data_IF_896498366551
#
_entry.id   IF_896498366551
#
_cell.length_a   1.000
_cell.length_b   1.000
_cell.length_c   1.000
_cell.angle_alpha   90.00
_cell.angle_beta   90.00
_cell.angle_gamma   90.00
#
_symmetry.space_group_name_H-M   'P 1'
#
loop_
_entity.id
_entity.type
_entity.pdbx_description
1 polymer ?
#
# COMPACT_ATOMS: atom_id res chain seq x y z
N UNK A 1 -12.19 0.18 -3.59
CA UNK A 1 -11.94 0.97 -3.08
C UNK A 1 -12.72 2.41 -2.65
N UNK A 2 -13.73 2.26 -2.46
CA UNK A 2 -14.31 3.54 -2.46
C UNK A 2 -14.13 4.70 -1.08
N UNK A 3 -14.23 3.90 -0.06
CA UNK A 3 -13.95 4.64 1.36
C UNK A 3 -12.05 5.06 1.67
N UNK A 4 -11.42 4.95 0.18
CA UNK A 4 -10.34 5.63 0.34
C UNK A 4 -9.64 5.53 1.56
N UNK A 5 -9.42 4.43 2.33
CA UNK A 5 -8.80 4.14 3.73
C UNK A 5 -8.49 3.02 3.95
N UNK A 6 -7.35 2.64 4.88
CA UNK A 6 -7.07 1.27 5.22
C UNK A 6 -6.48 1.30 6.61
N UNK A 7 -6.64 -0.26 7.50
CA UNK A 7 -6.75 -0.64 7.99
C UNK A 7 -5.54 -1.80 8.52
N UNK A 8 -4.94 -2.07 9.59
CA UNK A 8 -4.23 -2.59 10.12
C UNK A 8 -5.20 -3.72 11.12
N UNK A 9 -5.25 -5.14 10.93
CA UNK A 9 -5.94 -6.02 11.94
C UNK A 9 -5.12 -6.81 12.58
N UNK A 10 -5.12 -7.14 13.45
CA UNK A 10 -4.58 -8.50 14.45
C UNK A 10 -5.68 -9.02 14.76
N UNK A 11 -5.64 -10.98 14.90
CA UNK A 11 -6.99 -10.85 15.95
C UNK A 11 -8.35 -10.90 16.01
N UNK A 12 -8.86 -9.85 14.88
CA UNK A 12 -9.88 -9.81 14.57
C UNK A 12 -10.19 -8.50 14.97
N UNK A 13 -8.88 -7.77 15.62
CA UNK A 13 -9.08 -6.28 16.23
C UNK A 13 -8.37 -4.82 14.64
N UNK A 14 -8.52 -4.07 14.93
CA UNK A 14 -7.88 -2.79 14.53
C UNK A 14 -7.18 -2.79 15.28
N UNK A 15 -5.41 -2.86 14.86
CA UNK A 15 -4.64 -2.55 15.64
C UNK A 15 -3.68 -1.19 15.15
N UNK A 16 -4.27 -0.50 13.96
CA UNK A 16 -3.98 0.77 13.22
C UNK A 16 -4.77 1.23 12.21
N UNK A 17 -5.07 2.55 12.01
CA UNK A 17 -5.93 3.28 11.17
C UNK A 17 -7.45 3.67 12.20
N UNK A 18 -8.48 3.80 11.35
CA UNK A 18 -8.11 4.74 9.36
C UNK A 18 -7.11 5.26 9.06
N UNK A 19 -6.37 4.46 8.10
CA UNK A 19 -5.70 6.20 7.54
C UNK A 19 -6.03 6.29 6.25
N UNK A 20 -6.06 7.81 5.50
CA UNK A 20 -6.37 7.95 4.45
C UNK A 20 -5.50 7.22 3.24
N UNK A 21 -5.52 6.73 2.19
CA UNK A 21 -4.96 6.44 1.42
C UNK A 21 -5.50 6.58 -0.10
N UNK A 22 -4.57 6.95 -1.68
CA UNK A 22 -4.96 7.04 -3.09
C UNK A 22 -4.58 6.09 -3.27
N UNK A 23 -5.30 5.51 -4.14
CA UNK A 23 -5.31 4.11 -5.70
C UNK A 23 -4.70 4.87 -6.72
N UNK A 24 -4.89 3.31 -7.55
CA UNK A 24 -4.46 3.92 -9.00
C UNK A 24 -5.74 4.46 -9.41
N UNK A 25 -5.25 5.33 -10.47
CA UNK A 25 -6.33 6.04 -11.48
C UNK A 25 -6.93 4.98 -12.82
N UNK A 26 -7.77 5.45 -13.43
CA UNK A 26 -9.02 4.86 -14.47
C UNK A 26 -7.68 4.08 -15.29
N UNK A 27 -7.74 2.49 -16.08
CA UNK A 27 -6.82 2.04 -16.44
C UNK A 27 -5.18 1.77 -15.87
N UNK A 28 -5.29 2.08 -14.64
CA UNK A 28 -4.27 2.26 -13.53
C UNK A 28 -4.86 1.11 -12.39
N UNK A 29 -6.35 0.79 -12.48
CA UNK A 29 -6.34 0.10 -10.86
C UNK A 29 -5.77 -0.33 -9.97
N UNK A 30 -6.09 -0.17 -8.75
CA UNK A 30 -5.39 -1.36 -8.00
C UNK A 30 -6.35 -2.44 -7.85
N UNK A 31 -5.62 -3.59 -8.07
CA UNK A 31 -5.83 -4.72 -8.38
C UNK A 31 -7.01 -5.04 -6.79
N UNK A 32 -7.94 -5.59 -6.84
CA UNK A 32 -8.87 -6.46 -5.80
C UNK A 32 -9.08 -7.43 -5.77
N UNK A 33 -8.93 -8.00 -4.23
CA UNK A 33 -9.18 -9.29 -3.65
C UNK A 33 -7.87 -10.10 -2.67
N UNK A 34 -7.69 -11.00 -2.71
CA UNK A 34 -6.71 -11.12 -1.34
C UNK A 34 -5.66 -11.23 -1.96
N UNK A 35 -4.49 -10.64 -1.29
CA UNK A 35 -3.07 -10.69 -1.71
C UNK A 35 -2.61 -11.07 -0.37
N UNK A 36 -1.04 -11.24 -0.58
CA UNK A 36 -0.12 -11.57 0.67
C UNK A 36 1.09 -10.26 0.23
N UNK A 37 2.10 -10.04 1.56
CA UNK A 37 2.80 -9.33 1.69
C UNK A 37 3.65 -9.98 1.05
N UNK A 38 4.85 -9.73 0.32
CA UNK A 38 5.73 -10.40 -0.35
C UNK A 38 6.99 -10.14 0.00
N UNK A 39 7.70 -8.66 0.17
CA UNK A 39 8.70 -7.97 0.19
C UNK A 39 8.51 -6.50 1.02
N UNK A 40 9.37 -6.16 1.53
CA UNK A 40 9.70 -4.72 2.12
C UNK A 40 11.42 -4.32 1.34
N UNK A 41 11.13 -3.48 0.87
CA UNK A 41 12.27 -2.06 0.77
C UNK A 41 11.64 -1.08 1.14
N UNK A 42 12.78 -0.53 1.73
CA UNK A 42 12.87 0.96 2.45
C UNK A 42 13.11 2.04 1.64
N UNK A 43 14.06 1.76 0.71
CA UNK A 43 14.31 3.19 -0.29
C UNK A 43 14.18 2.41 -1.66
N UNK A 44 13.02 2.50 -2.04
CA UNK A 44 12.73 2.15 -3.63
C UNK A 44 12.38 3.24 -4.43
N UNK A 45 12.40 2.91 -5.76
CA UNK A 45 12.25 3.90 -6.69
C UNK A 45 12.14 3.34 -7.80
N UNK A 46 10.48 3.52 -8.55
CA UNK A 46 9.94 3.25 -9.74
C UNK A 46 10.87 3.45 -10.68
N UNK A 47 10.98 2.33 -11.20
CA UNK A 47 11.66 2.66 -12.50
C UNK A 47 10.67 2.38 -13.76
N UNK A 48 9.35 2.70 -13.93
CA UNK A 48 8.88 2.60 -15.11
C UNK A 48 8.03 4.08 -14.87
N UNK A 49 8.00 5.24 -13.67
CA UNK A 49 7.27 6.03 -13.81
C UNK A 49 8.53 7.32 -13.02
N UNK A 50 9.57 6.74 -12.78
CA UNK A 50 10.96 7.40 -12.03
C UNK A 50 11.07 8.37 -10.72
N UNK A 51 9.60 7.45 -9.55
CA UNK A 51 9.70 8.54 -8.84
C UNK A 51 9.90 7.71 -7.47
N UNK A 52 10.29 8.14 -6.75
CA UNK A 52 10.60 7.73 -5.09
C UNK A 52 9.62 7.14 -4.41
N UNK A 53 9.42 5.67 -4.08
CA UNK A 53 8.94 4.81 -3.75
C UNK A 53 9.13 4.21 -2.17
N UNK A 54 9.27 5.47 -0.59
CA UNK A 54 9.57 5.33 0.57
C UNK A 54 8.81 3.92 0.79
N UNK A 55 9.18 3.29 2.40
CA UNK A 55 8.74 1.85 2.52
C UNK A 55 8.04 0.94 2.05
N UNK A 56 8.43 0.74 0.87
CA UNK A 56 7.41 0.26 -0.01
C UNK A 56 7.12 -1.49 0.79
N UNK A 57 5.87 -1.67 0.92
CA UNK A 57 5.69 -2.85 0.90
C UNK A 57 4.61 -3.60 0.17
N UNK A 58 5.40 -4.52 -1.12
CA UNK A 58 4.87 -5.22 -2.06
C UNK A 58 3.64 -6.18 -1.72
N UNK A 59 2.46 -6.36 -2.33
CA UNK A 59 1.69 -7.42 -2.11
C UNK A 59 1.40 -7.87 -3.46
N UNK A 60 1.60 -7.86 -4.21
CA UNK A 60 1.48 -8.30 -5.31
C UNK A 60 2.54 -8.90 -6.38
N UNK A 61 2.50 -10.02 -7.14
CA UNK A 61 3.33 -10.32 -7.97
C UNK A 61 3.95 -9.15 -9.35
N UNK A 62 3.06 -8.59 -9.73
CA UNK A 62 3.08 -7.73 -10.71
C UNK A 62 3.24 -6.08 -10.01
N UNK A 63 3.70 -5.98 -9.18
CA UNK A 63 4.56 -4.97 -8.20
C UNK A 63 3.39 -3.89 -7.67
N UNK A 64 2.46 -4.18 -7.27
CA UNK A 64 2.09 -3.17 -6.34
C UNK A 64 2.08 -3.09 -5.14
N UNK A 65 2.54 -1.98 -4.23
CA UNK A 65 2.78 -1.90 -3.08
C UNK A 65 2.14 -0.88 -2.32
N UNK A 66 1.60 -0.99 -0.82
CA UNK A 66 1.97 0.30 0.32
C UNK A 66 3.02 1.10 -0.09
N UNK A 67 3.26 2.25 -0.23
CA UNK A 67 4.29 3.17 0.14
C UNK A 67 3.82 4.79 0.52
N UNK A 68 4.97 5.30 0.86
CA UNK A 68 4.63 7.16 1.34
C UNK A 68 4.29 7.54 -0.52
N UNK A 69 3.14 8.28 -0.24
CA UNK A 69 2.77 9.42 -1.54
C UNK A 69 1.56 10.15 -1.18
N UNK A 70 1.80 10.67 -2.30
CA UNK A 70 0.46 12.28 -2.18
C UNK A 70 -0.58 11.46 -1.98
N UNK A 71 -1.37 12.13 -0.94
CA UNK A 71 -2.65 11.45 -0.66
C UNK A 71 -3.80 12.51 -1.58
N UNK A 72 -3.65 13.30 -2.51
CA UNK A 72 -4.31 14.32 -3.15
C UNK A 72 -4.07 13.94 -4.55
N UNK A 73 -3.27 13.01 -4.68
CA UNK A 73 -2.84 12.48 -6.13
C UNK A 73 -3.69 10.86 -6.52
N UNK A 74 -3.91 10.50 -7.13
CA UNK A 74 -3.91 9.09 -7.53
C UNK A 74 -2.80 8.51 -8.69
N UNK A 75 -3.01 7.33 -7.58
CA UNK A 75 -1.66 6.21 -8.59
C UNK A 75 -1.65 5.93 -9.58
N UNK A 76 -0.47 5.01 -10.23
CA UNK A 76 0.06 4.44 -11.42
C UNK A 76 -0.72 2.67 -10.70
N UNK A 77 -1.28 2.58 -9.41
CA UNK A 77 -2.36 0.77 -9.21
C UNK A 77 -1.47 0.35 -8.01
N UNK A 78 -0.07 1.38 -6.78
CA UNK A 78 -0.31 1.38 -5.77
C UNK A 78 -1.24 2.08 -4.67
N UNK A 79 -0.67 1.73 -3.63
CA UNK A 79 -1.51 2.43 -2.52
C UNK A 79 -0.66 3.24 -1.67
N UNK A 80 -1.12 4.64 -1.89
CA UNK A 80 -0.33 5.50 -1.10
C UNK A 80 -0.60 5.74 0.29
N UNK A 81 0.64 5.95 1.11
CA UNK A 81 0.15 6.24 2.01
C UNK A 81 0.83 7.40 3.30
N UNK A 82 0.22 8.37 4.04
CA UNK A 82 1.08 9.50 4.34
C UNK A 82 1.75 8.93 5.00
N UNK A 83 3.40 9.35 5.21
CA UNK A 83 4.55 9.35 5.48
C UNK A 83 4.50 8.11 6.94
N UNK A 84 3.88 8.63 7.98
CA UNK A 84 3.99 7.71 8.98
C UNK A 84 2.77 6.61 8.98
N UNK A 85 1.95 6.20 8.39
CA UNK A 85 1.36 5.30 7.86
C UNK A 85 2.18 4.63 6.82
N UNK A 86 2.68 4.60 6.13
CA UNK A 86 4.13 4.01 5.67
C UNK A 86 4.85 3.43 6.04
N UNK A 87 5.42 3.70 7.11
CA UNK A 87 6.23 3.24 7.55
C UNK A 87 5.61 2.34 9.11
N UNK A 88 4.71 2.67 9.61
CA UNK A 88 4.21 1.95 10.36
C UNK A 88 3.73 0.56 9.59
N UNK A 89 3.11 0.62 8.48
CA UNK A 89 2.80 -0.52 7.70
C UNK A 89 4.18 -1.18 7.29
N UNK A 90 5.61 -0.76 7.01
CA UNK A 90 6.48 -1.30 6.71
C UNK A 90 6.77 -1.96 7.49
N UNK A 91 7.25 -1.45 8.96
CA UNK A 91 7.85 -2.00 10.19
C UNK A 91 6.71 -2.63 10.77
N UNK A 92 5.57 -3.07 10.33
CA UNK A 92 4.99 -4.48 11.02
C UNK A 92 4.29 -5.42 10.34
N UNK A 93 4.21 -4.92 9.19
CA UNK A 93 3.58 -6.10 8.35
C UNK A 93 4.64 -7.28 8.19
N UNK A 94 4.27 -8.18 7.80
CA UNK A 94 5.63 -9.24 7.75
C UNK A 94 5.29 -9.90 6.33
N UNK A 95 6.40 -10.39 5.55
CA UNK A 95 5.83 -11.42 4.77
C UNK A 95 4.87 -12.83 4.69
N UNK A 96 3.83 -12.89 3.90
CA UNK A 96 3.17 -13.97 4.04
C UNK A 96 1.39 -12.96 4.86
N UNK A 97 1.74 -11.72 5.25
CA UNK A 97 0.71 -10.64 5.84
C UNK A 97 -0.74 -10.91 4.79
N UNK A 98 -1.69 -10.63 5.18
CA UNK A 98 -3.34 -11.46 4.49
C UNK A 98 -3.09 -9.52 3.75
N UNK A 99 -3.40 -8.95 2.55
CA UNK A 99 -3.68 -8.03 2.00
C UNK A 99 -5.40 -8.07 1.49
N UNK A 100 -6.32 -7.72 2.12
CA UNK A 100 -7.87 -7.50 1.70
C UNK A 100 -7.94 -6.24 0.71
N UNK A 101 -8.47 -6.24 -0.63
CA UNK A 101 -8.60 -5.17 -1.54
C UNK A 101 -9.88 -4.63 -1.58
N UNK A 102 -10.96 -4.19 -1.42
CA UNK A 102 -12.11 -3.93 -1.78
C UNK A 102 -12.50 -2.58 -2.35
#
# INVERSE_FOLDING_TARGET
MDGKRAWMVDAGRVTYGPVPVTTGKPGYETTRGTHHVLRHVRHDHSRLFDSPMPYSTYFTVGGMAFHQGRLDEPSHGCVHLGRHAAAHFFDHLRVGDEVVAF
#
